data_IF_069008987967
#
_entry.id   IF_069008987967
#
_cell.length_a   1.000
_cell.length_b   1.000
_cell.length_c   1.000
_cell.angle_alpha   90.00
_cell.angle_beta   90.00
_cell.angle_gamma   90.00
#
_symmetry.space_group_name_H-M   'P 1'
#
loop_
_entity.id
_entity.type
_entity.pdbx_description
1 polymer ?
#
# COMPACT_ATOMS: atom_id res chain seq x y z
N UNK A 1 5.95 27.46 -4.53
CA UNK A 1 5.77 27.04 -3.32
C UNK A 1 5.06 26.02 -2.94
N UNK A 2 5.70 24.94 -2.33
CA UNK A 2 5.30 23.98 -1.64
C UNK A 2 4.54 23.64 -0.38
N UNK A 3 3.49 24.21 -0.35
CA UNK A 3 2.61 25.15 1.25
C UNK A 3 2.53 23.47 1.77
N UNK A 4 3.39 23.04 2.89
CA UNK A 4 3.40 21.90 3.81
C UNK A 4 1.73 22.01 4.64
N UNK A 5 1.29 22.63 4.68
CA UNK A 5 0.15 23.04 5.60
C UNK A 5 -1.08 23.44 4.78
N UNK A 6 -0.61 23.48 3.16
CA UNK A 6 -2.04 23.57 2.48
C UNK A 6 -3.27 22.28 2.48
N UNK A 7 -4.36 22.39 2.09
CA UNK A 7 -5.64 21.32 2.56
C UNK A 7 -4.66 20.06 1.35
N UNK A 8 -5.00 19.02 1.93
CA UNK A 8 -4.74 17.96 0.85
C UNK A 8 -6.10 16.93 0.67
N UNK A 9 -6.35 16.72 -0.03
CA UNK A 9 -7.57 15.96 -0.81
C UNK A 9 -6.76 14.44 -1.09
N UNK A 10 -7.34 12.98 -0.20
CA UNK A 10 -7.01 12.02 -1.06
C UNK A 10 -7.39 11.40 -2.41
N UNK A 11 -6.93 10.95 -2.83
CA UNK A 11 -7.40 10.54 -5.00
C UNK A 11 -8.87 9.98 -4.17
N UNK A 12 -9.11 9.25 -3.71
CA UNK A 12 -10.32 8.28 -2.69
C UNK A 12 -11.53 9.60 -2.63
N UNK A 13 -10.98 10.73 -1.88
CA UNK A 13 -11.95 11.63 -1.75
C UNK A 13 -11.87 12.47 -2.44
N UNK A 14 -10.96 12.58 -3.92
CA UNK A 14 -11.70 13.29 -4.86
C UNK A 14 -11.81 12.93 -5.61
N UNK A 15 -12.39 11.77 -6.11
CA UNK A 15 -13.30 10.43 -6.88
C UNK A 15 -14.21 10.91 -5.92
N UNK A 16 -14.74 10.53 -5.09
CA UNK A 16 -15.76 10.60 -4.45
C UNK A 16 -17.03 11.65 -4.55
N UNK A 17 -16.13 13.10 -4.42
CA UNK A 17 -16.69 14.48 -4.66
C UNK A 17 -17.08 14.00 -5.94
N UNK A 18 -16.71 14.09 -6.79
CA UNK A 18 -16.82 13.94 -8.38
C UNK A 18 -17.78 12.76 -8.61
N UNK A 19 -18.18 11.95 -7.82
CA UNK A 19 -19.40 10.74 -7.99
C UNK A 19 -20.59 11.73 -7.74
N UNK A 20 -20.49 12.64 -7.16
CA UNK A 20 -22.01 13.54 -6.77
C UNK A 20 -22.13 14.89 -7.88
N UNK A 21 -21.02 15.02 -8.53
CA UNK A 21 -21.12 16.20 -9.60
C UNK A 21 -21.09 15.65 -10.95
N UNK A 22 -20.63 14.33 -11.18
CA UNK A 22 -21.22 13.91 -12.37
C UNK A 22 -22.20 13.75 -12.98
N UNK A 23 -22.64 14.69 -13.72
CA UNK A 23 -23.70 15.08 -15.00
C UNK A 23 -23.83 14.11 -16.00
N UNK A 24 -22.89 13.04 -15.98
CA UNK A 24 -23.24 12.89 -17.89
C UNK A 24 -22.86 11.11 -17.30
N UNK A 25 -23.31 10.10 -18.50
CA UNK A 25 -22.48 8.60 -18.03
C UNK A 25 -21.59 8.06 -18.46
N UNK A 26 -21.37 9.32 -19.51
CA UNK A 26 -19.19 8.52 -19.47
C UNK A 26 -18.66 9.30 -18.39
N UNK A 27 -19.38 10.40 -17.74
CA UNK A 27 -18.26 10.93 -16.62
C UNK A 27 -18.26 9.89 -15.67
N UNK A 28 -19.32 9.16 -14.87
CA UNK A 28 -19.62 8.20 -14.22
C UNK A 28 -18.92 6.82 -14.45
N UNK A 29 -18.83 6.34 -15.92
CA UNK A 29 -18.24 5.33 -16.12
C UNK A 29 -16.70 5.46 -16.25
N UNK A 30 -15.82 6.82 -16.70
CA UNK A 30 -14.92 6.86 -16.29
C UNK A 30 -14.21 6.87 -14.82
N UNK A 31 -14.88 7.37 -13.71
CA UNK A 31 -15.04 7.70 -12.27
C UNK A 31 -14.71 6.31 -11.58
N UNK A 32 -15.79 5.53 -12.41
CA UNK A 32 -15.40 3.96 -11.72
C UNK A 32 -14.13 2.98 -12.54
N UNK A 33 -13.91 3.55 -13.53
CA UNK A 33 -12.74 3.21 -14.18
C UNK A 33 -11.72 3.40 -13.41
N UNK A 34 -11.29 5.03 -13.09
CA UNK A 34 -10.17 5.42 -12.24
C UNK A 34 -10.02 4.79 -10.67
N UNK A 35 -11.41 4.94 -10.49
CA UNK A 35 -11.55 4.09 -8.73
C UNK A 35 -11.03 2.67 -8.89
N UNK A 36 -11.17 1.86 -9.70
CA UNK A 36 -10.53 0.58 -10.46
C UNK A 36 -9.05 0.75 -10.67
N UNK A 37 -8.76 1.59 -10.76
CA UNK A 37 -7.09 1.59 -11.05
C UNK A 37 -6.47 1.90 -10.11
N UNK A 38 -7.40 2.38 -9.04
CA UNK A 38 -6.59 2.76 -7.92
C UNK A 38 -6.69 1.93 -6.74
N UNK A 39 -7.52 0.91 -6.76
CA UNK A 39 -7.68 -0.62 -6.02
C UNK A 39 -6.79 -1.14 -6.67
N UNK A 40 -6.45 -1.74 -8.14
CA UNK A 40 -5.46 -2.42 -8.56
C UNK A 40 -4.06 -1.81 -7.92
N UNK A 41 -4.07 -0.63 -8.19
CA UNK A 41 -2.49 0.01 -7.43
C UNK A 41 -2.65 -0.33 -5.87
N UNK A 42 -3.49 -0.55 -5.11
CA UNK A 42 -3.29 -0.31 -3.57
C UNK A 42 -3.01 -2.32 -3.65
N UNK A 43 -3.79 -2.85 -3.94
CA UNK A 43 -3.52 -3.89 -4.39
C UNK A 43 -2.10 -4.52 -4.76
N UNK A 44 -1.69 -4.20 -5.66
CA UNK A 44 -0.55 -4.04 -6.20
C UNK A 44 0.50 -3.90 -4.95
N UNK A 45 0.49 -2.94 -4.73
CA UNK A 45 2.06 -2.20 -3.54
C UNK A 45 1.88 -3.26 -2.50
N UNK A 46 0.07 -3.57 -2.33
CA UNK A 46 0.03 -4.47 -0.74
C UNK A 46 1.06 -5.88 -1.16
N UNK A 47 0.63 -6.29 -1.90
CA UNK A 47 0.93 -7.93 -2.38
C UNK A 47 2.77 -7.59 -2.57
N UNK A 48 3.25 -6.35 -3.59
CA UNK A 48 4.81 -6.61 -3.43
C UNK A 48 5.63 -6.50 -2.16
N UNK A 49 4.59 -5.31 -0.93
CA UNK A 49 5.28 -5.69 -0.28
C UNK A 49 5.16 -6.66 0.60
N UNK A 50 4.36 -7.53 0.64
CA UNK A 50 4.27 -8.84 0.99
C UNK A 50 5.41 -9.81 0.76
N UNK A 51 5.31 -9.79 -0.51
CA UNK A 51 6.23 -10.95 -1.26
C UNK A 51 7.68 -10.38 -0.97
N UNK A 52 8.05 -9.01 -0.75
CA UNK A 52 9.71 -8.41 -0.43
C UNK A 52 9.65 -8.76 1.49
N UNK A 53 8.44 -8.77 1.90
CA UNK A 53 8.62 -9.50 3.08
C UNK A 53 9.16 -11.26 3.20
N UNK A 54 8.15 -11.64 2.49
CA UNK A 54 8.46 -13.31 2.42
C UNK A 54 9.43 -13.57 1.92
N UNK A 55 10.13 -12.77 0.91
CA UNK A 55 11.57 -13.22 0.71
C UNK A 55 12.50 -12.92 1.80
N UNK A 56 12.93 -12.21 2.32
CA UNK A 56 13.83 -11.49 3.32
C UNK A 56 13.26 -12.57 5.12
N UNK A 57 12.02 -13.03 5.39
CA UNK A 57 12.06 -14.01 6.73
C UNK A 57 12.62 -15.11 5.58
N UNK A 58 13.05 -15.63 4.96
CA UNK A 58 13.75 -16.79 4.49
C UNK A 58 15.35 -16.82 4.21
N UNK A 59 15.39 -15.61 4.72
CA UNK A 59 17.21 -15.09 5.24
C UNK A 59 17.46 -15.41 6.86
N UNK A 60 16.22 -15.21 7.81
CA UNK A 60 16.60 -15.27 8.79
C UNK A 60 17.39 -16.48 9.52
N UNK A 61 16.61 -17.44 9.04
CA UNK A 61 17.18 -18.98 9.91
C UNK A 61 18.27 -19.37 10.10
N UNK A 62 19.21 -18.54 9.66
CA UNK A 62 20.55 -19.05 9.87
C UNK A 62 21.25 -18.14 11.36
N UNK A 63 20.90 -18.28 12.17
CA UNK A 63 21.94 -17.75 13.01
C UNK A 63 20.98 -18.68 14.23
N UNK A 64 21.90 -19.58 14.49
CA UNK A 64 21.95 -20.76 14.86
C UNK A 64 23.36 -20.22 16.33
N UNK A 65 22.39 -19.91 17.31
CA UNK A 65 23.10 -19.19 18.61
C UNK A 65 23.55 -20.72 19.42
N UNK A 66 24.55 -20.91 19.11
CA UNK A 66 25.02 -22.24 20.03
C UNK A 66 25.46 -21.71 21.48
N UNK A 67 24.11 -21.67 22.00
CA UNK A 67 24.83 -21.64 23.81
C UNK A 67 25.51 -22.59 24.13
N UNK A 68 27.00 -23.09 24.06
CA UNK A 68 27.99 -23.87 24.68
C UNK A 68 27.70 -23.38 26.04
N UNK A 69 27.08 -23.49 27.19
CA UNK A 69 26.66 -23.19 28.70
C UNK A 69 28.13 -23.56 29.21
N UNK A 70 29.11 -23.62 29.10
CA UNK A 70 30.15 -24.32 29.83
C UNK A 70 30.00 -24.79 31.19
N UNK A 71 29.62 -26.37 31.91
CA UNK A 71 29.56 -27.01 33.20
C UNK A 71 30.92 -27.05 33.58
N UNK A 72 31.16 -26.22 33.98
CA UNK A 72 32.30 -25.94 35.35
C UNK A 72 32.04 -25.38 36.01
N UNK A 73 31.67 -25.68 37.67
CA UNK A 73 32.40 -26.53 38.18
C UNK A 73 31.71 -27.01 39.72
#
# INVERSE_FOLDING_TARGET
ALSLFAPQHTMAAVIANEFTEAADTLYLNALVEIGLVLFLITIAINGLSRLLIWRMDRTKARTTVVRTVPLAA
#
